data_IF_853750310821
#
_entry.id   IF_853750310821
#
_cell.length_a   1.000
_cell.length_b   1.000
_cell.length_c   1.000
_cell.angle_alpha   90.00
_cell.angle_beta   90.00
_cell.angle_gamma   90.00
#
_symmetry.space_group_name_H-M   'P 1'
#
loop_
_entity.id
_entity.type
_entity.pdbx_description
1 polymer ?
#
# COMPACT_ATOMS: atom_id res chain seq x y z
N UNK A 1 -4.04 -14.15 10.52
CA UNK A 1 -4.94 -13.58 10.51
C UNK A 1 -5.46 -11.93 10.68
N UNK A 2 -4.31 -11.30 11.12
CA UNK A 2 -4.73 -9.92 10.92
C UNK A 2 -5.06 -9.41 9.39
N UNK A 3 -3.28 -9.79 8.69
CA UNK A 3 -3.65 -9.08 7.56
C UNK A 3 -4.80 -9.89 6.43
N UNK A 4 -5.47 -10.68 6.75
CA UNK A 4 -6.85 -11.34 5.99
C UNK A 4 -7.75 -10.59 6.31
N UNK A 5 -8.35 -10.09 7.82
CA UNK A 5 -9.14 -9.55 8.29
C UNK A 5 -8.85 -8.29 7.23
N UNK A 6 -7.47 -7.32 7.63
CA UNK A 6 -7.83 -6.32 6.90
C UNK A 6 -8.01 -5.90 5.76
N UNK A 7 -7.72 -7.17 4.82
CA UNK A 7 -7.98 -7.11 2.89
C UNK A 7 -9.07 -7.14 3.13
N UNK A 8 -10.20 -8.51 3.80
CA UNK A 8 -11.40 -8.44 3.56
C UNK A 8 -12.45 -7.08 3.97
N UNK A 9 -11.67 -6.79 5.05
CA UNK A 9 -12.45 -5.31 5.38
C UNK A 9 -12.49 -4.16 4.14
N UNK A 10 -10.94 -4.07 3.53
CA UNK A 10 -10.98 -3.34 2.52
C UNK A 10 -11.28 -3.23 1.21
N UNK A 11 -11.36 -4.90 0.79
CA UNK A 11 -12.24 -4.85 -0.85
C UNK A 11 -13.52 -5.21 -0.41
N UNK A 12 -14.20 -5.52 1.00
CA UNK A 12 -15.54 -5.24 0.93
C UNK A 12 -15.73 -3.78 0.96
N UNK A 13 -15.25 -3.24 1.80
CA UNK A 13 -15.61 -1.74 1.63
C UNK A 13 -15.59 -0.83 0.60
N UNK A 14 -14.31 -1.14 -0.97
CA UNK A 14 -13.98 -1.14 -1.76
C UNK A 14 -14.38 -1.91 -3.02
N UNK A 15 -15.17 -2.65 -2.86
CA UNK A 15 -15.23 -3.89 -4.00
C UNK A 15 -15.81 -3.04 -5.31
N UNK A 16 -17.02 -2.64 -4.99
CA UNK A 16 -18.06 -1.62 -6.11
C UNK A 16 -17.41 -0.48 -6.89
N UNK A 17 -16.45 0.44 -5.93
CA UNK A 17 -15.46 1.58 -6.66
C UNK A 17 -14.79 1.02 -7.17
N UNK A 18 -13.81 -0.25 -6.74
CA UNK A 18 -12.80 -0.62 -7.45
C UNK A 18 -13.27 -1.35 -9.16
N UNK A 19 -14.65 -2.10 -8.61
CA UNK A 19 -15.18 -2.62 -10.09
C UNK A 19 -15.27 -1.32 -11.34
N UNK A 20 -15.78 0.07 -10.89
CA UNK A 20 -15.95 0.99 -12.05
C UNK A 20 -15.08 1.89 -11.94
N UNK A 21 -13.81 1.45 -12.19
CA UNK A 21 -12.33 1.52 -12.17
C UNK A 21 -11.74 0.84 -13.38
N UNK A 22 -11.71 1.85 -14.67
CA UNK A 22 -11.08 1.47 -15.25
C UNK A 22 -10.06 1.75 -15.47
N UNK A 23 -8.87 0.71 -15.38
CA UNK A 23 -7.26 1.18 -15.56
C UNK A 23 -6.53 1.86 -16.63
N UNK A 24 -7.48 1.67 -18.07
CA UNK A 24 -6.67 2.21 -19.51
C UNK A 24 -7.16 3.88 -19.14
N UNK A 25 -8.33 4.22 -18.33
CA UNK A 25 -8.62 5.73 -17.98
C UNK A 25 -7.49 6.31 -17.50
N UNK A 26 -6.13 6.15 -16.89
CA UNK A 26 -5.70 6.57 -15.92
C UNK A 26 -4.56 7.02 -17.19
N UNK A 27 -4.41 6.25 -17.73
CA UNK A 27 -3.63 7.47 -19.25
C UNK A 27 -4.28 7.91 -20.05
N UNK A 28 -5.48 7.83 -20.05
CA UNK A 28 -6.48 8.30 -21.15
C UNK A 28 -5.89 9.74 -21.69
N UNK A 29 -5.97 10.40 -23.11
CA UNK A 29 -6.12 11.46 -23.45
C UNK A 29 -7.60 12.46 -23.00
N UNK A 30 -8.24 12.01 -22.50
CA UNK A 30 -9.65 12.41 -22.35
C UNK A 30 -9.51 12.75 -20.39
N UNK A 31 -8.93 13.97 -20.34
CA UNK A 31 -8.95 14.50 -19.25
C UNK A 31 -9.90 14.41 -18.01
N UNK A 32 -11.05 14.31 -18.28
CA UNK A 32 -12.06 14.23 -17.57
C UNK A 32 -12.10 12.59 -16.97
N UNK A 33 -11.93 11.68 -18.25
CA UNK A 33 -11.90 9.99 -17.43
C UNK A 33 -10.97 9.96 -16.61
N UNK A 34 -9.41 10.54 -16.91
CA UNK A 34 -8.10 10.41 -16.35
C UNK A 34 -8.34 11.24 -15.17
N UNK A 35 -8.96 12.23 -15.25
CA UNK A 35 -9.23 12.70 -13.18
C UNK A 35 -9.89 11.55 -12.67
N UNK A 36 -11.12 11.09 -13.23
CA UNK A 36 -11.91 10.05 -12.03
C UNK A 36 -11.66 8.99 -11.91
N UNK A 37 -10.65 8.55 -12.74
CA UNK A 37 -9.76 7.52 -12.58
C UNK A 37 -8.63 7.85 -11.55
N UNK A 38 -7.90 8.31 -11.53
CA UNK A 38 -6.78 8.75 -10.52
C UNK A 38 -7.74 9.25 -9.50
N UNK A 39 -8.57 9.98 -9.16
CA UNK A 39 -9.08 10.52 -7.90
C UNK A 39 -9.93 8.97 -7.25
N UNK A 40 -10.38 7.99 -7.84
CA UNK A 40 -10.99 6.90 -7.31
C UNK A 40 -9.91 5.60 -6.61
N UNK A 41 -8.67 5.61 -7.77
CA UNK A 41 -7.12 5.29 -7.04
C UNK A 41 -6.91 5.84 -6.30
N UNK A 42 -6.52 7.21 -6.22
CA UNK A 42 -6.50 7.76 -4.45
C UNK A 42 -7.42 7.84 -3.30
N UNK A 43 -8.36 7.60 -3.57
CA UNK A 43 -9.13 7.22 -2.03
C UNK A 43 -9.15 5.91 -2.30
N UNK A 44 -9.00 5.17 -2.94
CA UNK A 44 -8.76 3.52 -2.64
C UNK A 44 -7.54 3.68 -1.67
N UNK A 45 -6.50 4.13 -1.96
CA UNK A 45 -4.89 4.13 -1.23
C UNK A 45 -5.44 4.80 -0.02
N UNK A 46 -5.93 5.77 -0.37
CA UNK A 46 -5.93 6.18 1.58
C UNK A 46 -6.77 5.59 2.31
N UNK A 47 -7.80 5.14 1.81
CA UNK A 47 -8.54 4.36 2.87
C UNK A 47 -7.64 2.85 2.85
N UNK A 48 -7.01 2.15 2.31
CA UNK A 48 -6.28 1.34 2.78
C UNK A 48 -4.80 1.50 3.64
N UNK A 49 -4.37 2.83 3.40
CA UNK A 49 -3.43 3.58 4.37
C UNK A 49 -3.68 3.77 5.75
N UNK A 50 -5.35 4.32 5.86
CA UNK A 50 -5.98 4.17 7.28
C UNK A 50 -6.11 3.01 7.82
N UNK A 51 -6.72 1.73 7.05
CA UNK A 51 -7.05 0.80 7.76
C UNK A 51 -5.91 0.15 8.12
N UNK A 52 -4.83 0.06 7.11
CA UNK A 52 -3.34 -0.61 7.96
C UNK A 52 -3.05 0.21 9.19
N UNK A 53 -2.95 1.52 9.46
CA UNK A 53 -2.85 2.64 10.41
C UNK A 53 -3.76 2.11 11.79
N UNK A 54 -4.72 1.32 11.32
CA UNK A 54 -5.88 1.57 12.34
C UNK A 54 -5.80 0.00 12.92
N UNK A 55 -5.37 -0.43 11.80
CA UNK A 55 -4.90 -2.47 12.44
C UNK A 55 -3.26 -2.83 13.14
N UNK A 56 -2.91 -1.24 12.94
CA UNK A 56 -1.10 -1.56 13.89
C UNK A 56 -1.30 -2.27 15.07
N UNK A 57 -2.46 -2.09 16.24
CA UNK A 57 -2.44 -2.42 17.34
C UNK A 57 -2.86 -4.59 17.03
N UNK A 58 -3.26 -4.60 15.73
CA UNK A 58 -3.46 -5.69 16.08
C UNK A 58 -2.61 -6.78 15.04
N UNK A 59 -1.23 -6.26 14.64
CA UNK A 59 0.22 -7.24 13.81
C UNK A 59 0.48 -7.76 15.40
N UNK A 60 0.59 -9.45 15.60
CA UNK A 60 1.17 -10.06 16.28
C UNK A 60 2.28 -9.20 16.77
N UNK A 61 1.97 -9.56 18.32
CA UNK A 61 3.18 -9.15 19.20
C UNK A 61 4.37 -10.16 19.26
N UNK A 62 4.91 -11.09 18.41
CA UNK A 62 5.69 -12.08 18.33
C UNK A 62 6.88 -11.00 16.40
N UNK A 63 5.99 -10.58 16.30
CA UNK A 63 6.24 -9.69 15.41
C UNK A 63 6.73 -8.26 15.38
N UNK A 64 6.12 -7.67 16.12
CA UNK A 64 6.12 -6.66 16.11
C UNK A 64 7.65 -6.47 17.28
N UNK A 65 7.95 -7.56 18.48
CA UNK A 65 8.90 -7.57 18.88
C UNK A 65 10.11 -8.21 18.50
N UNK A 66 9.66 -8.81 17.41
CA UNK A 66 11.19 -9.01 16.39
C UNK A 66 11.72 -8.34 15.78
N UNK A 67 10.44 -7.15 15.17
CA UNK A 67 11.07 -5.50 14.30
C UNK A 67 11.35 -5.04 15.15
N UNK A 68 11.38 -4.93 16.98
CA UNK A 68 11.74 -3.86 17.68
C UNK A 68 13.29 -4.26 17.84
N UNK A 69 13.62 -5.52 18.05
CA UNK A 69 14.25 -6.03 18.40
C UNK A 69 16.05 -6.60 17.31
N UNK A 70 14.79 -6.26 16.08
CA UNK A 70 16.11 -6.11 14.97
C UNK A 70 16.29 -4.86 14.47
N UNK A 71 15.41 -3.55 14.60
CA UNK A 71 15.75 -2.57 13.81
C UNK A 71 16.51 -2.18 14.68
N UNK A 72 16.89 -2.06 16.24
CA UNK A 72 17.25 -1.63 17.06
C UNK A 72 19.17 -2.36 16.68
N UNK A 73 18.93 -3.38 16.84
CA UNK A 73 20.57 -3.99 15.52
C UNK A 73 20.88 -3.26 14.67
N UNK A 74 19.88 -3.13 13.34
CA UNK A 74 19.98 -2.68 12.34
C UNK A 74 20.64 -1.03 12.44
N UNK A 75 19.64 -0.66 13.52
CA UNK A 75 20.85 1.44 13.55
C UNK A 75 21.96 1.41 14.29
N UNK A 76 22.05 0.00 15.36
CA UNK A 76 23.63 0.37 16.13
C UNK A 76 24.95 -0.16 15.30
N UNK A 77 24.33 -1.25 13.67
CA UNK A 77 25.16 -1.09 12.86
C UNK A 77 25.36 -0.34 11.56
N UNK A 78 24.01 0.22 11.12
CA UNK A 78 23.73 1.19 10.21
C UNK A 78 23.46 2.68 10.37
N UNK A 79 23.38 3.11 11.46
CA UNK A 79 22.71 4.14 11.48
C UNK A 79 21.34 4.40 11.56
N UNK A 80 20.33 5.38 12.50
CA UNK A 80 19.26 5.57 12.09
C UNK A 80 18.49 5.25 11.05
N UNK A 81 19.03 6.00 9.40
CA UNK A 81 18.40 5.85 8.52
C UNK A 81 17.67 4.88 8.02
N UNK A 82 18.97 3.63 8.95
CA UNK A 82 18.49 2.26 8.40
C UNK A 82 17.41 1.47 8.84
N UNK A 83 17.05 1.82 10.36
CA UNK A 83 15.44 1.35 10.76
C UNK A 83 14.01 1.74 10.05
N UNK A 84 13.99 2.84 9.12
CA UNK A 84 12.92 2.56 8.40
C UNK A 84 12.94 1.83 6.64
N UNK A 85 14.59 1.36 6.43
CA UNK A 85 14.97 0.51 4.96
C UNK A 85 14.70 -0.82 5.73
N UNK A 86 14.74 -1.36 7.19
CA UNK A 86 14.09 -2.20 7.74
C UNK A 86 13.13 -2.37 7.57
N UNK A 87 12.19 -2.04 8.41
CA UNK A 87 10.94 -1.98 8.17
C UNK A 87 10.04 -1.80 7.55
N UNK A 88 10.60 -1.23 6.36
CA UNK A 88 10.00 -1.27 5.38
C UNK A 88 9.98 -2.65 4.12
N UNK A 89 11.08 -3.46 4.39
CA UNK A 89 11.62 -4.13 4.16
C UNK A 89 10.97 -5.70 4.64
N UNK A 90 10.37 -5.39 6.32
CA UNK A 90 9.97 -6.56 7.08
C UNK A 90 8.58 -6.03 6.57
N UNK A 91 7.81 -5.18 6.60
CA UNK A 91 6.14 -5.22 6.63
C UNK A 91 6.26 -4.79 5.20
N UNK A 92 6.20 -4.34 4.33
CA UNK A 92 5.36 -3.76 2.98
C UNK A 92 6.28 -4.39 2.10
N UNK A 93 7.18 -4.61 1.44
CA UNK A 93 8.32 -5.95 0.62
C UNK A 93 7.77 -6.99 0.91
N UNK A 94 7.38 -7.31 2.00
CA UNK A 94 7.86 -8.88 2.09
C UNK A 94 6.52 -9.83 2.89
N UNK A 95 5.31 -8.76 3.34
CA UNK A 95 4.22 -8.93 3.93
C UNK A 95 3.06 -7.85 3.12
N UNK A 96 2.94 -7.02 3.56
CA UNK A 96 1.61 -6.17 3.29
C UNK A 96 1.69 -6.12 1.73
N UNK A 97 2.68 -5.38 1.09
CA UNK A 97 2.80 -5.38 -0.87
C UNK A 97 2.23 -7.02 -1.49
N UNK A 98 3.16 -8.08 -0.89
CA UNK A 98 2.71 -9.25 -1.78
C UNK A 98 0.90 -9.80 -1.63
N UNK A 99 0.40 -9.73 -0.47
CA UNK A 99 -0.80 -10.09 0.08
C UNK A 99 -1.79 -9.25 -0.74
N UNK A 100 -1.83 -7.63 -0.75
CA UNK A 100 -2.51 -6.70 -1.20
C UNK A 100 -2.65 -6.66 -3.04
N UNK A 101 -1.12 -7.50 -3.37
CA UNK A 101 -0.93 -7.61 -5.14
C UNK A 101 -1.77 -8.99 -5.62
N UNK A 102 -1.90 -9.93 -4.52
CA UNK A 102 -2.44 -11.14 -4.61
C UNK A 102 -3.01 -11.95 -3.23
N UNK A 103 -4.08 -11.17 -3.60
CA UNK A 103 -5.08 -11.51 -1.99
C UNK A 103 -5.81 -12.88 -1.91
N UNK A 104 -5.78 -13.62 -2.96
CA UNK A 104 -6.54 -14.79 -3.17
C UNK A 104 -5.49 -16.08 -2.59
N UNK A 105 -3.88 -15.58 -2.50
CA UNK A 105 -3.42 -16.47 -1.94
C UNK A 105 -3.01 -16.72 -0.34
N UNK A 106 -2.95 -15.25 -0.01
CA UNK A 106 -2.84 -14.70 1.76
C UNK A 106 -4.35 -14.97 2.83
N UNK A 107 -5.09 -14.38 1.58
CA UNK A 107 -6.58 -14.06 2.30
C UNK A 107 -8.08 -15.08 1.73
N UNK A 108 -7.64 -15.53 0.95
CA UNK A 108 -8.90 -16.29 0.06
C UNK A 108 -9.66 -15.65 -0.31
N UNK A 109 -9.68 -14.92 -0.73
CA UNK A 109 -10.11 -13.50 -1.37
C UNK A 109 -10.33 -13.21 -2.87
N UNK A 110 -11.64 -14.57 -3.50
CA UNK A 110 -11.18 -14.64 -5.00
C UNK A 110 -11.60 -13.34 -5.99
N UNK A 111 -10.76 -12.53 -6.05
CA UNK A 111 -10.96 -11.41 -7.00
C UNK A 111 -11.45 -11.47 -7.96
N UNK A 112 -12.21 -10.83 -8.87
CA UNK A 112 -12.50 -10.95 -10.00
C UNK A 112 -11.40 -10.45 -10.82
N UNK A 113 -11.10 -11.25 -12.07
CA UNK A 113 -10.23 -10.69 -12.91
C UNK A 113 -9.91 -9.58 -13.46
N UNK A 114 -10.60 -8.48 -13.15
CA UNK A 114 -10.70 -6.87 -13.69
C UNK A 114 -10.47 -6.03 -12.65
N UNK A 115 -10.35 -6.86 -11.37
CA UNK A 115 -9.81 -6.15 -10.27
C UNK A 115 -8.36 -6.55 -9.93
N UNK A 116 -7.55 -7.71 -10.36
CA UNK A 116 -6.59 -7.78 -10.07
C UNK A 116 -5.17 -7.08 -10.30
N UNK A 117 -5.73 -6.55 -11.65
CA UNK A 117 -4.40 -5.31 -11.94
C UNK A 117 -4.42 -4.38 -11.12
N UNK A 118 -5.57 -3.91 -10.89
CA UNK A 118 -5.72 -2.98 -9.64
C UNK A 118 -5.37 -3.10 -8.39
N UNK A 119 -5.10 -3.83 -7.80
CA UNK A 119 -4.52 -4.56 -6.47
C UNK A 119 -3.17 -4.63 -7.10
N UNK A 120 -2.40 -5.21 -8.21
CA UNK A 120 -1.06 -5.06 -8.19
C UNK A 120 -0.69 -3.64 -8.10
N UNK A 121 -1.67 -3.01 -8.87
CA UNK A 121 -1.41 -1.05 -8.52
C UNK A 121 -1.61 -1.01 -7.52
N UNK A 122 -2.26 -0.84 -6.57
CA UNK A 122 -2.35 -0.22 -5.53
C UNK A 122 -1.27 -0.60 -4.56
N UNK A 123 -0.76 -2.42 -4.97
CA UNK A 123 0.00 -2.68 -4.37
C UNK A 123 1.47 -1.82 -4.52
N UNK A 124 2.17 -1.44 -5.78
CA UNK A 124 3.05 -0.87 -6.46
C UNK A 124 3.48 0.38 -5.62
N UNK A 125 2.23 0.99 -5.64
CA UNK A 125 1.96 2.69 -5.27
C UNK A 125 2.50 2.45 -3.68
N UNK A 126 2.09 1.49 -2.95
CA UNK A 126 1.96 1.30 -1.44
C UNK A 126 3.47 1.09 -1.38
N UNK A 127 4.00 0.44 -1.72
CA UNK A 127 5.30 0.14 -1.69
C UNK A 127 6.47 1.26 -2.23
N UNK A 128 5.98 1.69 -3.44
CA UNK A 128 6.93 3.35 -4.00
C UNK A 128 6.15 4.55 -2.57
N UNK A 129 5.19 4.63 -1.57
CA UNK A 129 5.20 5.26 -1.07
C UNK A 129 5.98 4.97 0.30
N UNK A 130 6.04 3.35 0.73
CA UNK A 130 6.69 3.27 1.93
C UNK A 130 8.36 3.62 1.97
N UNK A 131 8.86 3.19 0.54
CA UNK A 131 10.34 2.92 0.20
C UNK A 131 10.63 4.95 -0.22
N UNK A 132 9.65 5.93 -0.04
CA UNK A 132 9.99 7.15 -1.41
C UNK A 132 10.36 7.42 -2.00
N UNK A 133 10.09 6.61 -3.24
CA UNK A 133 10.80 5.90 -4.25
C UNK A 133 9.48 6.54 -5.61
N UNK A 134 9.96 7.84 -6.11
CA UNK A 134 9.14 8.00 -7.26
C UNK A 134 9.06 7.49 -8.38
N UNK A 135 7.99 7.01 -9.06
CA UNK A 135 7.91 6.12 -10.29
C UNK A 135 8.56 7.13 -11.74
N UNK A 136 9.51 6.53 -12.50
CA UNK A 136 10.07 7.16 -13.09
C UNK A 136 8.96 7.96 -15.02
N UNK A 137 9.64 9.04 -15.28
CA UNK A 137 8.51 10.00 -16.34
C UNK A 137 8.46 8.31 -16.55
N UNK A 138 8.48 7.71 -17.37
CA UNK A 138 8.36 6.79 -18.79
C UNK A 138 7.26 6.03 -17.72
N UNK A 139 7.21 5.81 -16.44
CA UNK A 139 6.35 4.64 -15.85
C UNK A 139 5.01 5.01 -16.19
N UNK A 140 4.35 3.85 -17.04
CA UNK A 140 2.82 3.87 -16.81
C UNK A 140 2.06 4.40 -15.49
N UNK A 141 2.49 4.45 -14.35
CA UNK A 141 2.20 4.73 -13.06
C UNK A 141 2.72 6.23 -12.28
N UNK A 142 3.45 7.16 -13.30
CA UNK A 142 4.00 8.10 -12.50
C UNK A 142 3.00 9.24 -12.60
N UNK A 143 1.73 9.16 -12.94
CA UNK A 143 0.97 9.90 -12.55
C UNK A 143 0.17 9.71 -10.60
N UNK A 144 1.03 8.45 -10.10
CA UNK A 144 0.92 8.38 -8.98
C UNK A 144 1.76 8.82 -8.13
N UNK A 145 2.86 9.51 -8.77
CA UNK A 145 3.51 10.36 -7.42
C UNK A 145 2.73 11.78 -6.92
N UNK A 146 1.49 11.72 -7.83
CA UNK A 146 0.86 12.92 -6.82
C UNK A 146 0.02 12.62 -5.57
N UNK A 147 0.11 11.29 -5.30
CA UNK A 147 -0.48 10.40 -4.43
C UNK A 147 0.53 10.35 -2.93
N UNK A 148 2.15 10.16 -3.61
CA UNK A 148 3.30 9.99 -3.07
C UNK A 148 3.60 11.09 -2.54
N UNK A 149 3.07 12.35 -3.10
CA UNK A 149 3.56 13.46 -2.38
C UNK A 149 2.63 14.24 -1.56
N UNK A 150 1.68 13.44 -2.09
CA UNK A 150 0.07 14.00 -0.53
C UNK A 150 0.29 13.60 0.59
N UNK A 151 0.34 14.83 1.27
CA UNK A 151 0.62 15.06 2.94
C UNK A 151 -0.51 13.83 3.75
N UNK A 152 -0.93 13.77 3.73
CA UNK A 152 -2.09 12.83 4.16
C UNK A 152 -1.72 11.13 4.11
N UNK A 153 -1.50 10.54 2.69
CA UNK A 153 -0.49 10.10 2.43
C UNK A 153 0.53 9.31 3.33
N UNK A 154 1.74 10.23 3.44
CA UNK A 154 3.01 10.30 3.52
C UNK A 154 2.37 10.05 5.31
N UNK A 155 1.70 10.79 6.23
CA UNK A 155 1.95 11.17 7.33
C UNK A 155 0.90 9.93 7.62
N UNK A 156 0.08 9.07 7.10
CA UNK A 156 -0.49 7.39 7.69
C UNK A 156 0.96 6.89 7.33
N UNK A 157 1.79 6.91 6.49
CA UNK A 157 2.59 5.50 6.25
C UNK A 157 3.50 5.94 7.43
N UNK A 158 4.15 7.02 7.69
CA UNK A 158 4.61 7.60 8.86
C UNK A 158 4.48 6.87 10.10
N UNK A 159 2.83 7.29 10.24
CA UNK A 159 2.42 6.75 11.75
C UNK A 159 2.31 5.45 11.37
N UNK A 160 2.60 4.74 10.40
CA UNK A 160 2.72 2.77 10.67
C UNK A 160 3.64 2.73 11.26
N UNK A 161 5.41 3.66 10.33
CA UNK A 161 6.67 2.67 10.72
C UNK A 161 7.11 3.45 11.78
N UNK A 162 6.69 4.12 12.26
CA UNK A 162 6.94 4.59 14.08
C UNK A 162 6.24 4.19 14.81
N UNK A 163 5.00 3.50 14.48
CA UNK A 163 4.17 2.49 15.21
C UNK A 163 5.22 1.65 15.81
#
# INVERSE_FOLDING_TARGET
>A
KYLKELLHTFYNSQLDKLRDLNLKHLNSGDVGLRAIARTRLKRSYVVLLRLLVGATPFIPSEMSEAAIVISKRVVRKFGDGAKRTFLVGYFFVRFICPAVAVPDSVAHIDLPSSLASTSVYLSKILLAGSTGQHFSENSPMNFSNEFLEDKECKNLLDVFLNT
#
